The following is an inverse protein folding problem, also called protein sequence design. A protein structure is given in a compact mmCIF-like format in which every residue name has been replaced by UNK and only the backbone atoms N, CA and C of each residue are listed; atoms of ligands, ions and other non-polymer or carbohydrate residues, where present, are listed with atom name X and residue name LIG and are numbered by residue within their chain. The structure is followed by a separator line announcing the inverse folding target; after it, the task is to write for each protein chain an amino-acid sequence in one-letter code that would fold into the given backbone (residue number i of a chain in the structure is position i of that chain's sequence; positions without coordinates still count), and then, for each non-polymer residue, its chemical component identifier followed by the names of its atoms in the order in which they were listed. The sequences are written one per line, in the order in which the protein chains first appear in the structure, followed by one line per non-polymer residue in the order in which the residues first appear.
data_IF_108122817193
#
_entry.id   IF_108122817193
#
_cell.length_a   1.000
_cell.length_b   1.000
_cell.length_c   1.000
_cell.angle_alpha   90.00
_cell.angle_beta   90.00
_cell.angle_gamma   90.00
#
_symmetry.space_group_name_H-M   'P 1'
#
loop_
_entity.id
_entity.type
_entity.pdbx_description
1 polymer ?
#
# COMPACT_ATOMS: atom_id res chain seq x y z
N UNK A 1 0.85 9.49 -12.53
CA UNK A 1 1.20 8.77 -13.52
C UNK A 1 3.24 9.10 -13.82
N UNK A 2 3.05 10.26 -14.66
CA UNK A 2 4.84 10.51 -15.12
C UNK A 2 5.12 11.00 -13.62
N UNK A 3 4.65 11.50 -12.49
CA UNK A 3 5.92 11.90 -11.33
C UNK A 3 6.05 11.12 -10.45
N UNK A 4 5.18 9.89 -10.67
CA UNK A 4 6.11 8.23 -9.50
C UNK A 4 6.59 7.44 -10.93
N UNK A 5 6.47 7.36 -12.18
CA UNK A 5 7.22 6.51 -13.11
C UNK A 5 8.79 7.28 -12.88
N UNK A 6 8.78 8.54 -13.16
CA UNK A 6 10.09 9.22 -12.69
C UNK A 6 10.79 8.77 -11.72
N UNK A 7 9.88 9.04 -10.57
CA UNK A 7 10.58 8.37 -9.28
C UNK A 7 10.81 7.32 -8.99
N UNK A 8 10.02 6.18 -9.39
CA UNK A 8 10.96 4.62 -9.55
C UNK A 8 12.06 4.55 -10.31
N UNK A 9 12.15 5.59 -11.54
CA UNK A 9 13.05 5.12 -12.40
C UNK A 9 14.63 5.86 -11.45
N UNK A 10 14.39 6.56 -10.91
CA UNK A 10 15.38 7.69 -9.74
C UNK A 10 15.81 6.94 -8.72
N UNK A 11 14.66 6.51 -8.20
CA UNK A 11 15.15 5.19 -6.82
C UNK A 11 15.68 3.90 -6.94
N UNK A 12 15.03 3.29 -8.22
CA UNK A 12 16.00 2.40 -8.99
C UNK A 12 17.41 2.40 -9.30
N UNK A 13 18.14 3.98 -9.34
CA UNK A 13 19.42 3.98 -9.77
C UNK A 13 20.29 3.48 -8.23
N UNK A 14 21.46 2.70 -8.82
CA UNK A 14 22.37 1.75 -7.95
C UNK A 14 22.77 2.82 -6.78
N UNK A 15 22.72 3.50 -7.06
CA UNK A 15 23.77 4.71 -5.89
C UNK A 15 22.65 4.89 -4.73
N UNK A 16 21.29 4.99 -4.76
CA UNK A 16 20.12 5.09 -4.41
C UNK A 16 19.43 3.94 -4.04
N UNK A 17 19.99 2.74 -4.07
CA UNK A 17 19.66 1.29 -3.64
C UNK A 17 19.96 1.13 -2.45
N UNK A 18 21.13 1.33 -2.26
CA UNK A 18 22.22 1.13 -0.99
C UNK A 18 21.31 1.58 0.14
N UNK A 19 20.55 1.99 0.28
CA UNK A 19 19.22 2.26 1.33
C UNK A 19 18.15 1.44 1.04
N UNK A 20 17.68 0.58 2.44
CA UNK A 20 16.64 0.15 1.93
C UNK A 20 15.19 1.05 2.14
N UNK A 21 15.03 2.37 2.94
CA UNK A 21 14.16 2.84 2.46
C UNK A 21 13.79 3.72 1.11
N UNK A 22 14.95 3.69 0.00
CA UNK A 22 14.73 4.54 -0.94
C UNK A 22 14.05 2.95 -2.01
N UNK A 23 14.63 1.97 -1.30
CA UNK A 23 14.27 0.90 -1.77
C UNK A 23 12.57 0.43 -2.44
N UNK A 24 12.10 0.28 -0.88
CA UNK A 24 10.31 0.75 -0.61
C UNK A 24 10.02 1.61 -1.48
N UNK A 25 10.22 2.95 -1.35
CA UNK A 25 10.06 4.22 -1.97
C UNK A 25 9.74 4.05 -3.65
N UNK A 26 10.81 3.45 -4.14
CA UNK A 26 10.59 3.10 -5.21
C UNK A 26 9.39 1.95 -5.79
N UNK A 27 9.37 1.11 -4.59
CA UNK A 27 8.29 -0.19 -4.88
C UNK A 27 7.06 0.84 -4.48
N UNK A 28 6.75 1.74 -3.99
CA UNK A 28 5.33 2.24 -3.29
C UNK A 28 5.33 3.83 -4.88
N UNK A 29 6.35 3.78 -5.16
CA UNK A 29 5.98 4.62 -6.39
C UNK A 29 5.86 3.85 -8.28
N UNK A 30 6.16 2.69 -7.81
CA UNK A 30 5.49 1.85 -8.65
C UNK A 30 3.70 1.17 -8.63
N UNK A 31 3.73 1.07 -7.38
CA UNK A 31 2.14 0.76 -7.01
C UNK A 31 1.42 1.86 -7.58
N UNK A 32 1.54 3.11 -6.95
CA UNK A 32 1.11 4.64 -7.48
C UNK A 32 1.33 4.97 -8.90
N UNK A 33 2.28 4.46 -9.11
CA UNK A 33 2.61 4.71 -10.59
C UNK A 33 1.37 3.66 -11.87
N UNK A 34 1.30 2.73 -11.59
CA UNK A 34 0.37 1.26 -11.70
C UNK A 34 -1.27 1.77 -11.63
N UNK A 35 -1.71 2.46 -10.19
CA UNK A 35 -2.86 2.54 -9.73
C UNK A 35 -3.29 3.86 -10.63
N UNK A 36 -3.23 5.03 -10.59
CA UNK A 36 -2.74 5.97 -11.97
C UNK A 36 -3.04 5.89 -13.10
N UNK A 37 -2.35 4.56 -13.84
CA UNK A 37 -2.86 4.19 -14.81
C UNK A 37 -4.23 3.76 -14.94
N UNK A 38 -4.08 2.72 -14.03
CA UNK A 38 -5.64 2.36 -14.02
C UNK A 38 -6.78 3.15 -14.21
N UNK A 39 -6.53 4.03 -13.38
CA UNK A 39 -7.65 5.85 -13.16
C UNK A 39 -7.74 6.14 -14.39
N UNK A 40 -6.36 6.09 -15.09
CA UNK A 40 -6.27 6.93 -16.41
C UNK A 40 -6.94 6.51 -17.45
N UNK A 41 -6.92 5.44 -17.49
CA UNK A 41 -7.29 3.91 -18.58
C UNK A 41 -9.08 4.47 -18.51
N UNK A 42 -9.89 4.33 -17.26
CA UNK A 42 -11.15 4.18 -16.89
C UNK A 42 -11.39 5.65 -17.32
N UNK A 43 -10.90 6.84 -16.77
CA UNK A 43 -11.08 8.00 -17.21
C UNK A 43 -10.89 8.60 -18.39
N UNK A 44 -10.38 7.74 -19.30
CA UNK A 44 -9.88 8.04 -21.05
C UNK A 44 -10.93 7.62 -21.28
N UNK A 45 -11.29 6.15 -21.07
CA UNK A 45 -13.08 5.19 -21.74
C UNK A 45 -13.88 5.82 -21.93
N UNK A 46 -13.94 6.41 -20.05
CA UNK A 46 -15.83 6.95 -19.95
C UNK A 46 -15.58 8.35 -20.61
N UNK A 47 -14.55 8.95 -20.32
CA UNK A 47 -14.61 10.64 -20.56
C UNK A 47 -14.32 11.16 -22.08
N UNK A 48 -13.57 10.13 -22.70
CA UNK A 48 -13.36 10.26 -24.18
C UNK A 48 -13.79 9.51 -25.26
N UNK A 49 -13.92 8.15 -24.87
CA UNK A 49 -14.69 7.70 -25.73
C UNK A 49 -15.88 7.37 -25.82
N UNK A 50 -16.77 7.81 -24.56
CA UNK A 50 -18.02 7.68 -24.24
C UNK A 50 -18.19 5.60 -24.44
N UNK A 51 -17.04 4.91 -23.73
CA UNK A 51 -17.43 3.49 -23.91
C UNK A 51 -17.72 3.53 -22.06
N UNK A 52 -18.95 3.29 -22.25
CA UNK A 52 -19.50 2.44 -20.54
C UNK A 52 -18.78 0.96 -20.41
N UNK A 53 -18.55 0.96 -18.94
CA UNK A 53 -17.53 0.07 -18.47
C UNK A 53 -18.54 -1.25 -18.79
N UNK A 54 -19.95 -1.37 -18.89
CA UNK A 54 -20.79 -2.20 -19.22
C UNK A 54 -20.52 -3.12 -20.93
N UNK A 55 -19.68 -2.41 -21.54
CA UNK A 55 -19.89 -3.05 -23.09
C UNK A 55 -18.09 -3.54 -22.95
N UNK A 56 -17.69 -3.65 -22.26
CA UNK A 56 -16.36 -4.10 -22.19
C UNK A 56 -15.82 -5.57 -21.59
N UNK A 57 -15.18 -6.51 -21.71
CA UNK A 57 -14.54 -7.55 -21.27
C UNK A 57 -14.64 -7.52 -19.76
N UNK A 58 -15.70 -8.15 -19.36
CA UNK A 58 -16.06 -8.94 -17.91
C UNK A 58 -14.58 -8.94 -16.43
N UNK A 59 -13.92 -9.88 -17.41
CA UNK A 59 -13.20 -10.14 -16.94
C UNK A 59 -11.83 -9.56 -16.79
N UNK A 60 -11.44 -8.50 -17.70
CA UNK A 60 -10.47 -7.73 -18.04
C UNK A 60 -10.91 -6.55 -16.60
N UNK A 61 -11.66 -5.39 -17.65
CA UNK A 61 -12.09 -4.19 -17.16
C UNK A 61 -12.36 -4.45 -15.77
N UNK A 62 -13.58 -5.16 -15.84
CA UNK A 62 -14.38 -5.25 -14.18
C UNK A 62 -13.59 -5.92 -13.45
N UNK A 63 -13.19 -7.44 -13.33
CA UNK A 63 -12.65 -7.99 -12.20
C UNK A 63 -11.33 -7.58 -11.94
N UNK A 64 -10.48 -7.91 -13.40
CA UNK A 64 -9.33 -7.37 -12.43
C UNK A 64 -8.47 -6.13 -12.92
N UNK A 65 -9.44 -5.45 -13.60
CA UNK A 65 -8.80 -3.79 -13.47
C UNK A 65 -9.16 -3.06 -12.38
N UNK A 66 -10.69 -2.64 -12.19
CA UNK A 66 -11.65 -2.09 -11.68
C UNK A 66 -11.62 -3.04 -9.93
N UNK A 67 -11.55 -3.75 -9.98
CA UNK A 67 -11.61 -4.13 -8.50
C UNK A 67 -9.97 -5.10 -7.98
N UNK A 68 -10.03 -6.05 -8.44
CA UNK A 68 -8.81 -6.60 -8.24
C UNK A 68 -7.60 -5.71 -7.74
N UNK A 69 -7.35 -4.85 -9.08
CA UNK A 69 -6.35 -4.71 -9.15
C UNK A 69 -5.87 -3.15 -8.89
N UNK A 70 -6.85 -2.30 -8.43
CA UNK A 70 -7.21 -1.07 -7.64
C UNK A 70 -6.74 -1.31 -6.04
N UNK A 71 -7.49 -2.63 -5.67
CA UNK A 71 -7.75 -3.15 -4.47
C UNK A 71 -6.34 -3.58 -3.79
N UNK A 72 -5.89 -4.26 -4.84
CA UNK A 72 -4.57 -4.85 -4.94
C UNK A 72 -3.10 -3.98 -4.58
N UNK A 73 -3.24 -2.96 -5.35
CA UNK A 73 -2.38 -1.81 -5.56
C UNK A 73 -2.44 -1.45 -4.29
N UNK A 74 -3.65 -0.74 -4.34
CA UNK A 74 -3.95 0.35 -2.48
C UNK A 74 -3.27 -0.23 -1.54
N UNK A 75 -4.08 -1.87 -1.15
CA UNK A 75 -3.21 -2.88 -0.17
C UNK A 75 -2.19 -2.97 -0.08
N UNK A 76 -1.20 -3.03 -1.22
CA UNK A 76 -0.26 -3.42 -1.23
C UNK A 76 0.90 -1.63 -0.69
N UNK A 77 -0.06 -0.68 -1.22
CA UNK A 77 1.05 0.59 -1.20
C UNK A 77 1.01 0.90 0.47
N UNK A 78 -0.34 0.29 0.86
CA UNK A 78 -0.36 0.68 2.32
C UNK A 78 0.68 -0.24 3.50
N UNK A 79 0.89 -1.66 2.72
CA UNK A 79 1.74 -2.21 3.26
C UNK A 79 3.37 -2.02 3.21
N UNK A 80 3.24 -1.47 2.00
CA UNK A 80 4.74 -1.07 1.66
C UNK A 80 5.45 0.43 2.76
N UNK A 81 3.97 1.19 2.95
CA UNK A 81 4.45 2.21 3.91
C UNK A 81 4.64 1.90 5.17
N UNK A 82 3.78 1.20 5.62
CA UNK A 82 3.57 0.33 7.11
C UNK A 82 5.40 -0.23 7.19
N UNK A 83 5.87 -1.03 6.24
CA UNK A 83 7.14 -1.80 6.08
C UNK A 83 8.52 -0.87 6.35
N UNK A 84 8.27 0.40 5.43
CA UNK A 84 8.81 1.25 5.91
C UNK A 84 9.27 2.16 6.92
N UNK A 85 7.78 2.62 7.87
CA UNK A 85 7.60 2.93 9.03
C UNK A 85 8.59 1.32 10.31
N UNK A 86 8.44 0.56 10.09
CA UNK A 86 9.15 -0.65 10.83
C UNK A 86 10.78 -0.76 10.63
N UNK A 87 11.01 -0.40 9.41
CA UNK A 87 12.34 -0.36 8.92
C UNK A 87 12.81 0.81 9.29
N UNK A 88 12.66 1.48 9.64
CA UNK A 88 13.23 2.64 10.07
C UNK A 88 13.03 2.48 11.95
N UNK A 89 11.92 2.39 12.65
CA UNK A 89 12.06 1.53 13.97
C UNK A 89 13.07 1.21 13.93
N UNK A 90 13.47 0.01 13.53
CA UNK A 90 14.32 -0.66 14.03
C UNK A 90 15.42 -0.56 13.81
N UNK A 91 15.86 0.87 12.67
CA UNK A 91 17.31 1.26 11.87
C UNK A 91 17.54 2.00 13.78
N UNK A 92 16.68 2.94 14.07
CA UNK A 92 16.95 3.85 14.67
C UNK A 92 16.95 2.89 16.21
N UNK A 93 16.13 1.97 16.72
CA UNK A 93 16.50 1.52 18.05
C UNK A 93 17.86 0.52 17.70
N UNK A 94 18.24 -0.37 17.16
CA UNK A 94 18.69 -1.11 16.96
C UNK A 94 20.19 -0.11 16.91
N UNK A 95 20.84 0.74 16.89
CA UNK A 95 21.93 2.02 16.71
C UNK A 95 22.31 1.88 18.03
N UNK A 96 20.95 2.26 19.10
CA UNK A 96 21.30 2.23 20.34
C UNK A 96 22.05 1.05 20.90
N UNK A 97 21.49 -0.21 20.61
CA UNK A 97 22.15 -1.36 20.99
C UNK A 97 23.46 -1.47 20.45
N UNK A 98 23.52 -1.19 19.16
CA UNK A 98 25.16 -1.30 18.77
C UNK A 98 26.16 0.03 18.57
N UNK A 99 25.61 0.93 19.24
CA UNK A 99 26.73 1.93 19.63
C UNK A 99 27.35 1.19 21.07
N UNK A 100 26.56 0.46 21.78
CA UNK A 100 27.39 0.04 22.81
C UNK A 100 28.08 -1.01 22.58
N UNK A 101 28.44 -1.58 21.13
CA UNK A 101 29.14 -2.41 20.79
C UNK A 101 29.96 -2.31 19.81
N UNK A 102 30.29 -0.83 19.40
CA UNK A 102 31.18 -0.61 18.25
C UNK A 102 32.68 -0.07 18.81
N UNK A 103 32.93 -0.94 19.53
CA UNK A 103 34.46 -0.56 20.04
C UNK A 103 35.07 -1.62 19.20
N UNK A 104 34.53 -3.01 18.85
CA UNK A 104 34.80 -3.95 17.83
C UNK A 104 34.30 -4.63 16.84
N UNK A 105 34.88 -4.63 16.20
CA UNK A 105 35.02 -4.85 14.22
C UNK A 105 34.61 -3.59 13.48
N UNK A 106 35.49 -3.37 12.53
CA UNK A 106 35.35 -2.19 11.53
C UNK A 106 35.77 -3.22 9.90
N UNK A 107 35.48 -3.80 9.98
CA UNK A 107 36.14 -4.64 8.48
C UNK A 107 35.08 -5.37 7.80
N UNK A 108 34.00 -5.34 7.75
CA UNK A 108 32.86 -6.30 7.18
C UNK A 108 32.54 -5.17 5.70
N UNK A 109 32.68 -3.80 5.30
CA UNK A 109 32.08 -2.62 4.60
C UNK A 109 31.54 -3.17 3.29
N UNK A 110 32.16 -4.40 2.15
CA UNK A 110 31.72 -4.09 0.94
C UNK A 110 30.96 -4.97 0.45
N UNK A 111 30.50 -6.65 1.31
CA UNK A 111 29.45 -7.68 0.55
C UNK A 111 28.60 -7.12 0.94
N UNK A 112 27.92 -6.01 1.74
CA UNK A 112 26.18 -5.92 2.27
C UNK A 112 25.71 -5.16 1.06
N UNK A 113 26.32 -4.55 0.26
CA UNK A 113 25.01 -3.80 -0.95
C UNK A 113 24.45 -4.08 -1.37
N UNK A 114 24.08 -5.70 -2.01
CA UNK A 114 23.21 -6.26 -2.41
C UNK A 114 22.18 -6.75 -1.19
N UNK A 115 22.53 -7.32 -0.13
CA UNK A 115 21.46 -7.82 0.75
C UNK A 115 20.82 -6.83 1.06
N UNK A 116 21.02 -5.79 1.35
CA UNK A 116 19.81 -4.70 1.73
C UNK A 116 19.03 -4.73 0.77
N UNK A 117 19.04 -4.05 -0.70
CA UNK A 117 18.14 -4.55 -1.67
C UNK A 117 17.12 -6.31 -1.71
N UNK A 118 18.18 -6.63 -1.73
CA UNK A 118 17.50 -8.61 -1.94
C UNK A 118 16.57 -8.48 -0.81
N UNK A 119 16.62 -8.27 0.79
CA UNK A 119 16.09 -8.05 1.93
C UNK A 119 14.42 -7.28 1.38
N UNK A 120 14.60 -6.07 1.18
CA UNK A 120 13.14 -4.95 0.98
C UNK A 120 12.66 -5.80 -0.74
N UNK A 121 13.61 -6.15 -1.32
CA UNK A 121 12.41 -7.61 -2.33
C UNK A 121 12.13 -8.53 -1.96
N UNK A 122 12.66 -9.88 -0.98
CA UNK A 122 11.98 -10.38 -0.42
C UNK A 122 10.93 -9.71 0.64
N UNK A 123 10.79 -8.85 1.50
CA UNK A 123 9.71 -8.41 2.48
C UNK A 123 8.64 -8.17 1.07
N UNK A 124 8.82 -7.24 0.28
CA UNK A 124 7.60 -6.64 -0.65
C UNK A 124 7.14 -7.78 -1.55
N UNK A 125 8.11 -8.70 -1.67
CA UNK A 125 7.59 -9.82 -2.23
C UNK A 125 6.06 -10.78 -1.62
N UNK A 126 6.96 -10.71 -0.44
CA UNK A 126 5.79 -11.56 0.85
C UNK A 126 4.42 -10.82 0.79
N UNK A 127 4.63 -9.76 0.89
CA UNK A 127 3.47 -8.52 1.16
C UNK A 127 2.97 -8.31 0.01
N UNK A 128 3.43 -8.83 -1.23
CA UNK A 128 2.42 -8.61 -2.66
C UNK A 128 1.75 -10.12 -2.15
N UNK A 129 2.47 -11.05 -2.05
CA UNK A 129 1.95 -12.26 -2.12
C UNK A 129 0.80 -12.55 -1.08
N UNK A 130 1.08 -12.54 0.37
CA UNK A 130 -0.63 -11.87 1.04
C UNK A 130 -1.45 -10.94 0.29
N UNK A 131 -1.01 -10.16 0.11
CA UNK A 131 -1.70 -8.69 -0.45
C UNK A 131 -2.78 -9.53 -1.95
N UNK A 132 -2.10 -10.36 -2.85
CA UNK A 132 -2.41 -11.52 -4.02
C UNK A 132 -3.45 -12.10 -3.20
N UNK A 133 -3.48 -12.81 -2.68
CA UNK A 133 -4.27 -14.45 -1.93
C UNK A 133 -5.20 -13.28 -1.30
N UNK A 134 -5.03 -12.03 -0.67
CA UNK A 134 -6.26 -11.78 -0.06
C UNK A 134 -7.29 -10.78 -0.89
N UNK A 135 -7.28 -10.81 -2.54
CA UNK A 135 -7.80 -9.84 -3.01
C UNK A 135 -8.32 -10.81 -4.12
N UNK A 136 -7.57 -11.59 -4.35
CA UNK A 136 -7.97 -12.69 -5.23
C UNK A 136 -9.22 -13.17 -5.41
N UNK A 137 -9.98 -13.17 -4.44
CA UNK A 137 -11.51 -13.04 -4.51
C UNK A 137 -12.34 -12.57 -5.37
N UNK A 138 -12.04 -11.36 -5.83
CA UNK A 138 -12.67 -10.46 -6.12
C UNK A 138 -12.24 -10.86 -8.55
N UNK A 139 -11.57 -11.66 -8.41
CA UNK A 139 -11.43 -11.92 -9.99
C UNK A 139 -12.26 -12.91 -10.43
N UNK A 140 -13.22 -13.55 -8.79
CA UNK A 140 -14.31 -14.39 -9.19
C UNK A 140 -15.90 -13.66 -9.02
N UNK A 141 -16.00 -13.25 -7.81
CA UNK A 141 -16.69 -12.56 -7.47
C UNK A 141 -17.55 -11.08 -8.07
N UNK A 142 -16.77 -10.25 -8.87
CA UNK A 142 -17.12 -8.99 -9.05
C UNK A 142 -17.84 -8.89 -10.51
N UNK A 143 -18.85 -8.54 -11.02
CA UNK A 143 -19.02 -8.77 -12.11
C UNK A 143 -20.08 -9.65 -13.00
N UNK A 144 -20.82 -9.39 -13.49
CA UNK A 144 -21.80 -10.31 -14.03
C UNK A 144 -22.31 -9.94 -15.25
N UNK A 145 -22.94 -10.95 -16.25
CA UNK A 145 -23.24 -10.61 -17.79
C UNK A 145 -25.16 -10.55 -17.50
N UNK A 146 -25.42 -9.42 -17.85
CA UNK A 146 -26.94 -9.45 -17.93
C UNK A 146 -27.24 -9.33 -19.11
N UNK A 147 -28.69 -10.18 -19.92
CA UNK A 147 -28.82 -9.55 -21.08
C UNK A 147 -29.64 -8.69 -21.37
N UNK A 148 -29.67 -7.28 -21.80
CA UNK A 148 -29.69 -6.24 -21.88
C UNK A 148 -31.24 -6.60 -22.95
N UNK A 149 -32.72 -5.80 -22.10
CA UNK A 149 -33.66 -6.11 -22.56
C UNK A 149 -33.90 -5.00 -23.76
N UNK A 150 -33.26 -4.25 -24.53
CA UNK A 150 -33.70 -3.23 -25.35
C UNK A 150 -32.42 -3.60 -26.81
N UNK A 151 -31.59 -4.19 -26.18
CA UNK A 151 -30.46 -4.71 -26.98
C UNK A 151 -30.19 -6.22 -27.42
N UNK A 152 -29.72 -6.68 -29.02
CA UNK A 152 -29.19 -7.82 -28.95
C UNK A 152 -27.75 -8.20 -28.58
N UNK A 153 -27.42 -7.60 -27.66
CA UNK A 153 -25.95 -7.33 -27.05
C UNK A 153 -25.72 -8.01 -25.07
N UNK A 154 -25.28 -8.48 -24.83
CA UNK A 154 -25.07 -8.65 -23.59
C UNK A 154 -24.57 -7.37 -22.77
N UNK A 155 -24.99 -7.10 -21.64
CA UNK A 155 -24.01 -6.12 -20.93
C UNK A 155 -23.45 -6.28 -19.68
N UNK A 156 -22.01 -5.99 -19.30
CA UNK A 156 -21.34 -6.09 -18.45
C UNK A 156 -21.59 -5.47 -17.24
N UNK A 157 -22.48 -5.90 -15.65
CA UNK A 157 -22.81 -5.55 -14.89
C UNK A 157 -21.24 -5.51 -13.84
N UNK A 158 -21.28 -4.49 -13.17
CA UNK A 158 -19.96 -3.73 -12.58
C UNK A 158 -20.20 -4.27 -11.15
N UNK A 159 -21.21 -5.17 -10.48
CA UNK A 159 -21.40 -4.86 -9.15
C UNK A 159 -21.10 -6.44 -8.71
N UNK A 160 -20.94 -6.62 -7.19
CA UNK A 160 -20.95 -7.91 -6.36
C UNK A 160 -22.14 -8.79 -6.88
N UNK A 161 -21.93 -10.37 -7.30
CA UNK A 161 -22.56 -10.68 -7.78
C UNK A 161 -23.64 -11.50 -6.68
N UNK A 162 -24.50 -10.87 -5.71
CA UNK A 162 -25.27 -11.58 -5.21
C UNK A 162 -26.14 -12.34 -5.50
N UNK A 163 -26.12 -13.59 -5.56
CA UNK A 163 -27.23 -14.61 -6.27
C UNK A 163 -28.60 -14.15 -5.39
N UNK A 164 -28.95 -14.59 -6.18
CA UNK A 164 -30.82 -14.40 -6.14
C UNK A 164 -31.02 -15.99 -5.04
N UNK A 165 -32.34 -15.66 -4.32
CA UNK A 165 -32.08 -16.77 -2.88
C UNK A 165 -32.71 -18.13 -3.75
N UNK A 166 -33.16 -18.21 -4.86
CA UNK A 166 -33.46 -19.43 -5.30
C UNK A 166 -32.76 -20.72 -5.49
N UNK A 167 -31.57 -20.89 -5.39
CA UNK A 167 -30.60 -21.82 -5.70
C UNK A 167 -30.28 -22.07 -4.10
N UNK A 168 -30.36 -22.21 -2.86
CA UNK A 168 -29.75 -22.62 -1.64
C UNK A 168 -28.21 -23.65 -1.82
N UNK A 169 -27.42 -22.84 -2.23
CA UNK A 169 -26.11 -24.19 -1.68
C UNK A 169 -25.47 -23.32 -0.24
N UNK A 170 -25.06 -23.95 0.57
CA UNK A 170 -24.64 -23.93 2.00
C UNK A 170 -23.20 -22.65 1.60
N UNK A 171 -22.58 -22.93 0.79
CA UNK A 171 -21.66 -22.45 0.27
C UNK A 171 -21.72 -20.98 -0.16
N UNK A 172 -22.62 -20.69 -0.84
CA UNK A 172 -22.75 -19.66 -1.75
C UNK A 172 -23.34 -18.63 -0.50
N UNK A 173 -24.33 -19.26 0.42
CA UNK A 173 -24.34 -18.21 1.71
C UNK A 173 -23.36 -17.54 2.81
N UNK A 174 -22.61 -18.81 3.08
CA UNK A 174 -21.34 -18.39 4.03
C UNK A 174 -20.19 -17.81 3.36
N UNK A 175 -19.67 -17.68 2.42
CA UNK A 175 -18.96 -17.06 1.51
C UNK A 175 -20.20 -15.56 0.81
N UNK A 176 -21.02 -15.18 0.80
CA UNK A 176 -21.70 -14.30 0.96
C UNK A 176 -22.09 -13.05 2.04
N UNK A 177 -21.86 -13.86 3.30
CA UNK A 177 -21.97 -13.35 4.68
C UNK A 177 -20.43 -13.53 4.91
N UNK A 178 -19.20 -13.85 4.30
CA UNK A 178 -18.73 -12.85 4.43
C UNK A 178 -17.62 -12.18 3.84
N UNK A 179 -18.28 -11.96 2.39
CA UNK A 179 -18.47 -10.35 1.49
C UNK A 179 -18.76 -9.73 1.80
N UNK A 180 -20.09 -9.82 2.59
CA UNK A 180 -20.98 -8.64 3.12
C UNK A 180 -20.58 -8.03 4.15
N UNK A 181 -20.45 -9.00 5.13
CA UNK A 181 -20.46 -8.84 7.12
C UNK A 181 -18.99 -8.64 7.25
N UNK A 182 -17.90 -9.77 7.01
CA UNK A 182 -16.66 -10.05 7.66
C UNK A 182 -15.40 -9.28 6.79
N UNK A 183 -15.53 -9.54 5.50
CA UNK A 183 -14.27 -8.87 4.67
C UNK A 183 -14.76 -7.55 4.88
N UNK A 184 -15.02 -6.21 4.96
CA UNK A 184 -15.45 -4.99 4.64
C UNK A 184 -14.61 -4.34 6.67
N UNK A 185 -15.22 -4.78 7.42
CA UNK A 185 -14.36 -4.81 8.73
C UNK A 185 -13.16 -5.12 8.54
N UNK A 186 -12.62 -6.62 8.12
CA UNK A 186 -11.31 -6.63 8.15
C UNK A 186 -10.04 -5.86 6.98
N UNK A 187 -11.11 -4.99 5.76
CA UNK A 187 -10.39 -4.59 5.38
C UNK A 187 -10.32 -3.07 6.11
N UNK A 188 -11.21 -2.42 6.64
CA UNK A 188 -10.59 -1.53 7.83
C UNK A 188 -10.05 -1.64 8.60
N UNK A 189 -10.52 -2.71 9.40
CA UNK A 189 -8.73 -3.13 10.37
C UNK A 189 -7.94 -3.14 9.95
N UNK A 190 -7.16 -4.58 8.91
CA UNK A 190 -6.29 -4.63 8.10
C UNK A 190 -5.55 -3.17 7.21
N UNK A 191 -5.96 -2.43 6.59
CA UNK A 191 -5.82 -1.15 5.92
C UNK A 191 -5.98 0.03 6.12
N UNK A 192 -6.28 0.32 7.11
CA UNK A 192 -7.19 1.50 7.66
C UNK A 192 -6.51 1.46 9.43
N UNK A 193 -6.85 0.66 10.34
CA UNK A 193 -6.67 0.91 11.64
C UNK A 193 -4.98 0.23 12.34
N UNK A 194 -5.20 -0.77 11.28
CA UNK A 194 -3.58 -0.98 12.20
C UNK A 194 -2.07 -0.78 11.32
N UNK A 195 -2.45 -0.30 9.89
CA UNK A 195 -1.06 0.67 9.45
C UNK A 195 -0.84 1.96 10.10
N UNK A 196 -2.29 2.58 10.62
CA UNK A 196 -2.21 3.67 11.10
C UNK A 196 -1.46 3.65 12.59
N UNK A 197 -2.11 2.79 13.38
CA UNK A 197 -1.76 2.78 14.61
C UNK A 197 0.19 2.18 14.58
N UNK A 198 0.36 1.21 13.43
CA UNK A 198 1.39 1.38 13.51
C UNK A 198 2.70 2.71 13.42
N UNK A 199 2.27 3.12 12.36
CA UNK A 199 2.90 4.89 12.10
C UNK A 199 2.91 5.48 13.02
N UNK A 200 1.82 5.56 13.77
CA UNK A 200 1.61 6.53 15.07
C UNK A 200 2.50 5.89 16.21
N UNK A 201 2.77 4.81 16.12
CA UNK A 201 3.75 4.37 17.00
C UNK A 201 4.88 4.61 16.69
N UNK A 202 5.88 4.21 15.25
CA UNK A 202 6.86 4.36 14.88
C UNK A 202 7.20 5.88 14.85
N UNK A 203 6.29 6.75 14.67
CA UNK A 203 6.05 8.10 15.01
C UNK A 203 6.94 8.65 16.34
N UNK A 204 5.96 8.22 17.35
CA UNK A 204 6.42 8.22 18.69
C UNK A 204 7.98 7.71 18.71
N UNK A 205 8.14 6.37 18.77
CA UNK A 205 9.37 6.20 19.00
C UNK A 205 10.58 6.67 18.34
N UNK A 206 10.35 7.15 17.11
CA UNK A 206 11.61 7.63 16.29
C UNK A 206 11.98 9.31 17.20
N UNK A 207 10.37 9.61 16.96
CA UNK A 207 10.90 11.56 17.75
C UNK A 207 11.40 10.79 19.24
N UNK A 208 11.32 10.23 19.92
CA UNK A 208 11.84 10.21 21.37
C UNK A 208 13.22 9.60 21.29
N UNK A 209 13.53 8.38 20.63
CA UNK A 209 14.95 8.40 19.98
C UNK A 209 16.07 9.36 19.54
N UNK A 210 15.19 10.66 18.79
CA UNK A 210 15.79 11.69 17.99
C UNK A 210 15.96 12.28 19.66
N UNK A 211 14.74 12.80 20.18
CA UNK A 211 14.99 13.65 21.53
C UNK A 211 15.81 13.37 22.24
N UNK A 212 16.20 12.08 22.48
CA UNK A 212 16.77 11.47 23.98
C UNK A 212 18.47 11.86 23.29
N UNK A 213 18.41 11.00 22.05
CA UNK A 213 19.88 11.06 21.26
C UNK A 213 20.52 12.52 21.55
N UNK A 214 19.48 13.31 20.93
CA UNK A 214 20.23 14.94 20.93
C UNK A 214 20.53 15.63 22.68
N UNK A 215 19.14 15.37 23.24
CA UNK A 215 19.91 15.85 24.77
C UNK A 215 21.13 15.56 24.88
N UNK A 216 21.76 14.16 25.16
CA UNK A 216 22.86 13.32 25.50
C UNK A 216 23.80 13.87 24.03
N UNK A 217 24.07 14.13 23.48
CA UNK A 217 24.79 14.24 22.39
C UNK A 217 25.08 16.01 22.07
N UNK A 218 24.96 16.50 23.22
CA UNK A 218 25.20 18.19 23.13
C UNK A 218 26.60 18.95 23.38
N UNK A 219 27.42 18.12 23.76
CA UNK A 219 28.42 18.45 23.85
C UNK A 219 30.10 18.66 22.76
N UNK A 220 29.81 17.97 21.33
CA UNK A 220 30.85 17.58 20.63
C UNK A 220 30.00 18.07 19.27
N UNK A 221 30.67 18.59 18.51
CA UNK A 221 30.50 18.51 17.18
C UNK A 221 29.18 19.36 16.24
N UNK A 222 28.64 20.97 16.59
CA UNK A 222 27.57 21.50 16.23
C UNK A 222 27.25 21.39 14.70
N UNK A 223 28.13 21.40 14.00
CA UNK A 223 27.88 21.67 12.41
C UNK A 223 27.12 20.83 11.88
N UNK A 224 28.13 19.56 11.79
CA UNK A 224 27.85 18.49 10.74
C UNK A 224 26.55 17.30 11.35
N UNK A 225 26.41 17.87 12.29
CA UNK A 225 24.93 17.17 13.36
C UNK A 225 23.61 18.17 12.88
N UNK A 226 23.61 19.07 12.82
CA UNK A 226 23.00 20.00 12.43
C UNK A 226 21.85 19.35 11.09
N UNK A 227 22.76 19.26 9.86
CA UNK A 227 22.87 19.00 8.87
C UNK A 227 21.79 17.89 8.67
N UNK A 228 22.81 16.43 9.24
CA UNK A 228 21.79 15.17 9.61
C UNK A 228 20.63 15.43 10.18
N UNK A 229 20.60 15.86 11.51
CA UNK A 229 19.12 16.28 12.24
C UNK A 229 17.79 16.69 10.89
N UNK A 230 18.38 17.75 10.30
CA UNK A 230 17.12 18.17 9.38
C UNK A 230 16.67 17.46 8.41
N UNK A 231 17.86 16.53 7.81
CA UNK A 231 17.53 15.36 6.89
C UNK A 231 16.74 14.46 7.68
N UNK A 232 16.81 13.92 8.68
CA UNK A 232 16.08 13.09 9.48
C UNK A 232 14.71 13.28 10.37
N UNK A 233 14.71 14.47 10.27
CA UNK A 233 13.59 14.95 10.80
C UNK A 233 12.69 15.55 9.72
N UNK A 234 13.28 16.20 8.35
CA UNK A 234 12.41 15.84 7.64
C UNK A 234 11.59 14.91 6.96
N UNK A 235 12.73 13.62 6.79
CA UNK A 235 12.30 12.59 6.13
C UNK A 235 10.88 11.95 7.57
N UNK A 236 10.92 11.58 8.51
CA UNK A 236 10.09 11.60 9.33
C UNK A 236 8.75 12.51 9.54
N UNK A 237 8.88 13.64 9.15
CA UNK A 237 7.86 14.49 8.89
C UNK A 237 7.42 13.77 7.33
N UNK A 238 8.09 13.77 6.29
CA UNK A 238 7.00 13.22 5.42
C UNK A 238 5.77 12.39 4.84
N UNK A 239 7.06 11.02 6.23
CA UNK A 239 6.03 9.72 6.26
C UNK A 239 4.92 10.22 7.06
N UNK A 240 4.75 10.84 8.32
CA UNK A 240 3.85 11.34 9.21
C UNK A 240 2.58 11.95 8.24
N UNK A 241 3.51 13.14 7.05
CA UNK A 241 2.23 13.46 6.38
C UNK A 241 1.65 12.83 5.59
N UNK A 242 2.77 11.42 5.34
CA UNK A 242 1.81 10.53 3.99
C UNK A 242 0.67 9.67 4.58
N UNK A 243 1.08 9.33 5.67
CA UNK A 243 0.22 8.40 6.70
C UNK A 243 -0.81 9.26 6.68
N UNK A 244 -0.66 10.50 7.47
CA UNK A 244 -2.03 11.00 7.54
C UNK A 244 -3.00 11.61 6.20
N UNK A 245 -2.24 11.80 5.37
CA UNK A 245 -2.77 12.46 4.11
C UNK A 245 -3.32 11.03 3.54
N UNK A 246 -2.79 9.74 3.59
CA UNK A 246 -3.63 8.51 3.41
C UNK A 246 -4.70 8.05 4.00
N UNK A 247 -4.99 8.06 4.94
CA UNK A 247 -5.88 7.60 6.15
C UNK A 247 -7.39 8.78 5.62
N UNK A 248 -6.93 10.41 6.16
CA UNK A 248 -7.97 11.25 5.57
C UNK A 248 -8.78 11.22 3.66
N UNK A 249 -8.14 10.23 2.98
CA UNK A 249 -8.65 10.06 1.45
C UNK A 249 -8.73 8.68 1.55
N UNK A 250 -8.42 7.39 2.13
CA UNK A 250 -8.94 6.50 2.19
C UNK A 250 -10.14 6.10 3.28
N UNK A 251 -10.08 6.61 4.50
CA UNK A 251 -10.92 6.59 5.85
C UNK A 251 -12.66 6.39 5.28
N UNK A 252 -13.00 8.02 4.69
CA UNK A 252 -14.42 8.56 3.81
C UNK A 252 -14.81 7.52 2.84
N UNK A 253 -13.96 6.48 2.14
CA UNK A 253 -13.76 5.79 1.11
C UNK A 253 -14.37 4.39 2.05
N UNK A 254 -13.50 4.06 2.83
CA UNK A 254 -13.69 3.18 3.49
C UNK A 254 -15.42 2.61 4.31
N UNK A 255 -15.52 3.71 4.99
CA UNK A 255 -16.62 4.20 5.44
C UNK A 255 -18.24 3.70 4.82
N UNK A 256 -17.85 5.00 3.51
CA UNK A 256 -18.84 4.55 2.70
C UNK A 256 -19.13 3.34 1.91
N UNK A 257 -18.02 2.20 1.76
CA UNK A 257 -18.58 1.24 1.13
C UNK A 257 -19.11 0.40 2.26
N UNK A 258 -18.65 0.47 3.75
CA UNK A 258 -19.24 -0.10 5.03
C UNK A 258 -20.66 -0.04 4.77
N UNK A 259 -21.55 1.37 5.34
CA UNK A 259 -22.48 1.99 5.16
C UNK A 259 -23.57 1.09 3.61
N UNK A 260 -22.63 1.29 2.72
CA UNK A 260 -23.57 1.21 1.60
C UNK A 260 -23.43 -0.23 1.22
N UNK A 261 -23.13 -1.17 1.55
CA UNK A 261 -22.88 -2.76 1.40
C UNK A 261 -23.71 -2.89 2.46
N UNK A 262 -24.10 -2.35 3.52
CA UNK A 262 -24.92 -2.48 4.80
C UNK A 262 -26.58 -2.39 4.48
N UNK A 263 -26.99 -1.44 3.44
CA UNK A 263 -28.22 -0.65 3.48
C UNK A 263 -29.05 -1.68 2.08
N UNK A 264 -27.96 -2.19 0.83
CA UNK A 264 -28.33 -3.07 0.19
C UNK A 264 -27.89 -4.64 0.31
#
# INVERSE_FOLDING_TARGET
FAANLCSFVVLTRPRLRRRPTFSYLAFLSLSNALLSLIHATFNLLAGYFDIAVEHLPLFIFCRFLNRFAIDFLTHFSLYTLTAVDLDRIRTVTSKTANDQRYSRTNSGRQRGCASAFIRVCLVESFLAIISFLFNAHWLVLYGYVEKDPTSLDDITVCAPFLNDTSNFNIYTEAYNKYVLSILPIAEIVLFNILPFVISVLATIIILRHISIKYTLLSHINKRLKKSRRRMELHLSILLISLNCVFILLTTPHNIYQVYILKIR
#
